data_IF_723258928372
#
_entry.id   IF_723258928372
#
_cell.length_a   1.000
_cell.length_b   1.000
_cell.length_c   1.000
_cell.angle_alpha   90.00
_cell.angle_beta   90.00
_cell.angle_gamma   90.00
#
_symmetry.space_group_name_H-M   'P 1'
#
loop_
_entity.id
_entity.type
_entity.pdbx_description
1 polymer ?
#
# COMPACT_ATOMS: atom_id res chain seq x y z
N UNK A 1 -14.82 3.79 -7.71
CA UNK A 1 -13.24 3.46 -7.74
C UNK A 1 -12.26 4.04 -6.76
N UNK A 2 -11.78 3.76 -6.20
CA UNK A 2 -10.70 4.58 -5.41
C UNK A 2 -9.10 4.59 -6.43
N UNK A 3 -9.74 6.62 -6.06
CA UNK A 3 -8.92 7.74 -6.73
C UNK A 3 -7.49 7.57 -5.44
N UNK A 4 -6.15 7.08 -5.95
CA UNK A 4 -4.91 7.16 -5.15
C UNK A 4 -4.11 7.95 -5.25
N UNK A 5 -3.84 8.76 -4.47
CA UNK A 5 -3.05 10.05 -4.18
C UNK A 5 -1.72 9.49 -4.02
N UNK A 6 -0.63 9.82 -5.21
CA UNK A 6 0.95 9.48 -5.00
C UNK A 6 1.10 10.47 -4.75
N UNK A 7 2.24 11.06 -3.64
CA UNK A 7 2.69 12.22 -3.39
C UNK A 7 4.30 11.84 -3.64
N UNK A 8 5.02 12.20 -4.91
CA UNK A 8 5.86 11.93 -5.43
C UNK A 8 6.57 13.48 -4.95
N UNK A 9 8.15 12.89 -4.01
CA UNK A 9 8.87 13.69 -3.87
C UNK A 9 10.19 14.10 -4.70
N UNK A 10 10.87 14.98 -5.12
CA UNK A 10 12.02 15.62 -6.21
C UNK A 10 12.98 14.12 -5.94
N UNK A 11 13.65 14.32 -4.34
CA UNK A 11 14.59 13.09 -4.23
C UNK A 11 14.32 12.02 -4.94
N UNK A 12 12.80 11.31 -4.76
CA UNK A 12 12.16 10.08 -4.88
C UNK A 12 11.86 9.98 -6.30
N UNK A 13 11.69 10.93 -7.29
CA UNK A 13 11.32 11.14 -8.88
C UNK A 13 12.67 11.35 -9.14
N UNK A 14 13.65 11.47 -8.43
CA UNK A 14 15.40 11.65 -8.81
C UNK A 14 15.66 10.29 -9.10
N UNK A 15 15.46 9.52 -7.43
CA UNK A 15 15.58 8.07 -7.19
C UNK A 15 15.51 7.09 -8.76
N UNK A 16 13.71 7.45 -8.94
CA UNK A 16 13.25 6.79 -9.94
C UNK A 16 14.04 6.20 -11.42
N UNK A 17 14.28 7.57 -11.63
CA UNK A 17 15.21 7.70 -13.16
C UNK A 17 16.21 7.14 -13.01
N UNK A 18 17.34 7.07 -11.79
CA UNK A 18 18.67 6.59 -11.81
C UNK A 18 19.08 5.23 -11.14
N UNK A 19 17.87 4.91 -10.51
CA UNK A 19 17.77 3.34 -9.95
C UNK A 19 16.76 2.51 -9.92
N UNK A 20 16.59 1.19 -9.97
CA UNK A 20 15.76 -0.10 -9.77
C UNK A 20 15.23 0.77 -8.17
N UNK A 21 15.90 0.50 -7.22
CA UNK A 21 16.16 1.13 -5.91
C UNK A 21 14.63 1.62 -5.99
N UNK A 22 14.86 3.36 -6.54
CA UNK A 22 13.64 3.94 -6.32
C UNK A 22 12.34 3.82 -6.96
N UNK A 23 12.49 3.04 -8.03
CA UNK A 23 11.05 1.81 -8.65
C UNK A 23 10.41 0.69 -7.28
N UNK A 24 11.50 0.51 -6.39
CA UNK A 24 11.05 -1.00 -6.15
C UNK A 24 10.50 -0.40 -4.74
N UNK A 25 10.86 0.71 -4.19
CA UNK A 25 10.25 1.62 -3.17
C UNK A 25 9.11 2.45 -2.99
N UNK A 26 8.79 2.94 -4.82
CA UNK A 26 7.48 3.32 -5.32
C UNK A 26 6.60 2.00 -5.31
N UNK A 27 6.87 1.24 -5.63
CA UNK A 27 5.90 -0.12 -5.97
C UNK A 27 5.63 -0.06 -4.56
N UNK A 28 6.44 -0.08 -3.58
CA UNK A 28 5.82 -0.49 -1.98
C UNK A 28 4.97 0.38 -1.48
N UNK A 29 5.25 1.75 -1.58
CA UNK A 29 3.80 2.34 -1.36
C UNK A 29 3.03 2.07 -1.77
N UNK A 30 2.82 2.11 -3.52
CA UNK A 30 1.62 2.02 -4.37
C UNK A 30 0.78 1.00 -3.56
N UNK A 31 1.39 -0.03 -3.49
CA UNK A 31 0.88 -1.53 -3.16
C UNK A 31 0.26 -1.40 -1.36
N UNK A 32 0.91 -0.85 -0.66
CA UNK A 32 0.54 -0.38 0.85
C UNK A 32 -0.65 0.37 0.30
N UNK A 33 -0.82 1.09 0.10
CA UNK A 33 -2.29 2.19 -0.14
C UNK A 33 -2.94 1.25 -0.31
N UNK A 34 -3.07 0.32 -1.50
CA UNK A 34 -3.80 -0.16 -2.10
C UNK A 34 -4.52 -1.11 -1.12
N UNK A 35 -3.44 -1.83 -0.64
CA UNK A 35 -3.98 -3.00 0.58
C UNK A 35 -4.81 -2.63 1.46
N UNK A 36 -4.16 -1.32 2.16
CA UNK A 36 -5.22 -0.31 3.45
C UNK A 36 -6.38 -0.27 2.72
N UNK A 37 -6.70 0.13 1.33
CA UNK A 37 -7.77 0.48 0.72
C UNK A 37 -8.70 -0.72 0.25
N UNK A 38 -8.52 -1.52 -0.26
CA UNK A 38 -9.05 -3.22 -0.26
C UNK A 38 -9.72 -3.42 1.46
N UNK A 39 -8.78 -3.07 2.47
CA UNK A 39 -8.99 -3.71 3.99
C UNK A 39 -10.40 -2.60 4.28
N UNK A 40 -10.55 -1.46 4.25
CA UNK A 40 -11.60 -0.18 4.18
C UNK A 40 -12.87 -0.79 3.75
N UNK A 41 -12.74 -0.87 2.23
CA UNK A 41 -13.99 -1.70 1.55
C UNK A 41 -14.51 -2.86 2.05
N UNK A 42 -13.25 -3.94 2.28
CA UNK A 42 -13.61 -5.24 2.95
C UNK A 42 -14.76 -4.78 4.32
N UNK A 43 -14.06 -4.34 4.71
CA UNK A 43 -14.35 -4.15 6.44
C UNK A 43 -15.84 -3.12 5.87
N UNK A 44 -16.02 -1.89 5.30
CA UNK A 44 -17.13 -1.36 4.95
C UNK A 44 -16.55 0.28 6.13
N UNK A 45 -15.21 -0.07 6.63
CA UNK A 45 -14.99 0.99 7.90
C UNK A 45 -13.65 1.56 8.09
N UNK A 46 -12.94 2.84 8.06
CA UNK A 46 -11.96 2.95 8.16
C UNK A 46 -11.85 2.41 9.53
N UNK A 47 -10.04 2.63 10.30
CA UNK A 47 -9.47 2.11 10.79
C UNK A 47 -10.05 3.41 12.01
N UNK A 48 -10.48 2.49 13.14
CA UNK A 48 -10.89 3.34 14.44
C UNK A 48 -12.03 4.10 13.88
N UNK A 49 -12.71 4.04 12.77
CA UNK A 49 -14.10 4.49 12.59
C UNK A 49 -15.26 3.66 13.15
N UNK A 50 -16.18 4.25 13.75
CA UNK A 50 -17.79 3.40 14.06
C UNK A 50 -18.63 3.84 13.21
N UNK A 51 -19.10 2.64 12.90
CA UNK A 51 -20.02 2.79 11.45
C UNK A 51 -21.36 1.11 11.62
N UNK A 52 -22.46 1.41 11.69
CA UNK A 52 -22.74 0.31 11.67
C UNK A 52 -22.67 -0.57 10.40
N UNK A 53 -22.28 -0.13 9.24
CA UNK A 53 -21.85 -0.52 8.09
C UNK A 53 -20.82 -1.79 8.28
N UNK A 54 -20.21 -1.81 9.38
CA UNK A 54 -19.11 -2.28 9.20
C UNK A 54 -19.29 -4.08 9.48
N UNK A 55 -18.24 -4.86 8.89
CA UNK A 55 -18.52 -6.45 8.35
C UNK A 55 -17.34 -6.68 9.32
N UNK A 56 -16.52 -6.26 9.96
CA UNK A 56 -15.29 -7.60 10.65
C UNK A 56 -14.49 -6.60 11.25
N UNK A 57 -13.20 -7.09 11.99
CA UNK A 57 -11.76 -6.11 12.61
C UNK A 57 -10.92 -6.90 12.39
N UNK A 58 -10.12 -5.89 11.27
CA UNK A 58 -8.56 -6.11 10.99
C UNK A 58 -8.23 -7.07 12.44
N UNK A 59 -8.06 -8.20 12.02
CA UNK A 59 -6.51 -8.31 12.72
C UNK A 59 -4.45 -8.52 12.90
N UNK A 60 -4.30 -7.22 12.95
CA UNK A 60 -3.08 -6.99 12.50
C UNK A 60 -2.42 -6.57 11.15
N UNK A 61 -1.34 -7.03 10.53
CA UNK A 61 -0.34 -7.52 9.64
C UNK A 61 0.75 -7.80 9.98
N UNK A 62 0.66 -8.61 8.93
CA UNK A 62 1.89 -9.32 8.87
C UNK A 62 3.09 -9.27 7.26
N UNK A 63 4.17 -9.73 7.60
CA UNK A 63 4.86 -9.35 6.37
C UNK A 63 4.74 -10.88 5.80
N UNK A 64 4.78 -10.18 4.19
CA UNK A 64 4.82 -10.98 3.42
C UNK A 64 5.41 -10.41 1.91
N UNK A 65 6.52 -11.98 1.20
CA UNK A 65 7.11 -11.68 0.22
C UNK A 65 6.59 -11.93 -0.90
N UNK A 66 6.68 -10.31 -1.89
CA UNK A 66 6.03 -10.99 -3.18
C UNK A 66 7.60 -10.84 -4.18
N UNK A 67 7.35 -11.55 -5.40
CA UNK A 67 8.37 -11.33 -6.07
C UNK A 67 7.79 -10.39 -7.42
N UNK A 68 8.42 -9.67 -8.10
CA UNK A 68 8.07 -9.01 -8.90
C UNK A 68 9.16 -8.60 -9.58
N UNK A 69 9.11 -7.83 -10.77
CA UNK A 69 10.21 -7.57 -11.91
C UNK A 69 11.51 -6.71 -11.27
N UNK A 70 11.32 -6.10 -10.19
CA UNK A 70 12.04 -4.63 -9.60
C UNK A 70 12.88 -6.18 -8.12
N UNK A 71 12.67 -6.86 -8.58
CA UNK A 71 12.93 -7.78 -6.90
C UNK A 71 11.96 -8.14 -6.34
N UNK A 72 12.49 -8.53 -5.00
CA UNK A 72 11.63 -9.03 -4.16
C UNK A 72 11.04 -8.04 -3.07
N UNK A 73 9.90 -7.99 -2.88
CA UNK A 73 9.42 -6.75 -1.89
C UNK A 73 8.32 -7.52 -0.22
N UNK A 74 9.00 -6.59 0.39
CA UNK A 74 8.57 -7.57 1.66
C UNK A 74 7.16 -6.63 1.81
N UNK A 75 6.06 -6.61 1.91
CA UNK A 75 4.53 -5.44 2.14
C UNK A 75 4.36 -6.29 3.33
N UNK A 76 3.63 -5.68 4.13
CA UNK A 76 2.19 -5.82 5.06
C UNK A 76 0.93 -6.18 4.97
N UNK A 77 0.43 -6.95 4.99
CA UNK A 77 -0.91 -7.77 5.08
C UNK A 77 -1.77 -7.32 5.96
#
# INVERSE_FOLDING_TARGET
>A
MAQYHITVNDEFLHGLFTKDEGLSKLLKQVLHQILEAQVEEQLGARRYERTEERKGYRNGSYPRQLTTRVGRLTLRV
#
